data_IF_738033034123
#
_entry.id   IF_738033034123
#
_cell.length_a   1.000
_cell.length_b   1.000
_cell.length_c   1.000
_cell.angle_alpha   90.00
_cell.angle_beta   90.00
_cell.angle_gamma   90.00
#
_symmetry.space_group_name_H-M   'P 1'
#
loop_
_entity.id
_entity.type
_entity.pdbx_description
1 polymer ?
#
# COMPACT_ATOMS: atom_id res chain seq x y z
N UNK A 1 -9.27 8.96 16.30
CA UNK A 1 -9.25 8.15 14.46
C UNK A 1 -8.21 9.30 14.22
N UNK A 2 -7.14 8.80 13.86
CA UNK A 2 -5.40 8.76 14.08
C UNK A 2 -4.85 9.22 12.57
N UNK A 3 -5.35 9.98 11.41
CA UNK A 3 -5.02 10.38 10.12
C UNK A 3 -3.49 10.57 10.09
N UNK A 4 -2.68 9.81 9.47
CA UNK A 4 -1.35 9.87 9.11
C UNK A 4 -1.40 10.65 8.13
N UNK A 5 -1.13 12.28 8.36
CA UNK A 5 -0.82 12.63 7.20
C UNK A 5 0.63 13.00 7.23
N UNK A 6 1.51 12.61 6.07
CA UNK A 6 2.73 12.84 6.08
C UNK A 6 2.99 14.50 5.67
N UNK A 7 3.79 15.15 6.54
CA UNK A 7 4.58 15.84 6.45
C UNK A 7 5.59 16.17 5.68
N UNK A 8 5.61 16.64 4.86
CA UNK A 8 7.47 16.87 4.14
C UNK A 8 8.51 16.87 4.98
N UNK A 9 9.36 16.49 5.32
CA UNK A 9 10.35 16.76 6.22
C UNK A 9 11.40 17.46 5.54
N UNK A 10 11.30 19.15 6.19
CA UNK A 10 12.18 19.98 5.70
C UNK A 10 14.09 19.60 5.74
N UNK A 11 14.49 19.56 4.82
CA UNK A 11 16.43 19.52 4.38
C UNK A 11 16.51 20.97 3.95
N UNK A 12 17.29 21.43 5.08
CA UNK A 12 18.54 22.87 5.31
C UNK A 12 17.22 24.35 5.58
N UNK A 13 16.54 23.77 6.82
CA UNK A 13 16.57 25.20 7.86
C UNK A 13 16.79 26.79 7.55
N UNK A 14 15.91 26.97 5.53
CA UNK A 14 15.22 28.00 5.52
C UNK A 14 14.26 28.06 4.92
N UNK A 15 13.19 28.52 5.37
CA UNK A 15 11.79 28.42 5.17
C UNK A 15 12.36 29.78 4.19
N UNK A 16 11.54 29.18 2.59
CA UNK A 16 11.24 29.63 1.36
C UNK A 16 10.53 29.41 1.22
N UNK A 17 9.51 30.75 0.12
CA UNK A 17 8.03 30.82 -0.06
C UNK A 17 8.29 30.47 -1.71
N UNK A 18 9.44 30.21 -2.19
CA UNK A 18 9.14 29.79 -3.34
C UNK A 18 8.99 27.77 -3.92
N UNK A 19 7.99 27.74 -4.62
CA UNK A 19 7.97 26.24 -5.05
C UNK A 19 8.98 25.44 -5.39
N UNK A 20 8.85 24.28 -5.24
CA UNK A 20 9.92 23.48 -5.67
C UNK A 20 10.21 23.39 -7.13
N UNK A 21 11.52 23.70 -8.00
CA UNK A 21 11.90 23.73 -9.56
C UNK A 21 11.06 22.80 -10.22
N UNK A 22 9.79 23.33 -11.15
CA UNK A 22 9.04 22.26 -11.54
C UNK A 22 9.80 21.62 -12.49
N UNK A 23 9.82 20.22 -12.01
CA UNK A 23 10.47 19.19 -13.28
C UNK A 23 9.69 19.02 -14.34
N UNK A 24 9.93 18.49 -15.59
CA UNK A 24 9.36 18.70 -17.15
C UNK A 24 7.97 17.62 -16.83
N UNK A 25 6.87 18.14 -17.22
CA UNK A 25 5.58 18.03 -17.24
C UNK A 25 5.86 16.97 -18.31
N UNK A 26 5.14 15.47 -18.00
CA UNK A 26 5.19 14.60 -18.92
C UNK A 26 4.28 14.95 -19.44
N UNK A 27 5.05 14.29 -21.29
CA UNK A 27 3.68 14.98 -22.29
C UNK A 27 2.49 13.60 -22.28
N UNK A 28 2.15 12.83 -21.79
CA UNK A 28 1.51 12.24 -21.52
C UNK A 28 0.34 12.63 -20.34
N UNK A 29 0.27 13.46 -20.24
CA UNK A 29 -0.38 14.46 -19.29
C UNK A 29 -1.61 15.04 -19.58
N UNK A 30 -3.00 14.36 -19.76
CA UNK A 30 -3.83 14.98 -20.14
C UNK A 30 -4.49 15.76 -18.63
N UNK A 31 -5.08 16.61 -19.14
CA UNK A 31 -6.24 17.63 -17.96
C UNK A 31 -7.44 17.69 -18.59
N UNK A 32 -8.13 17.15 -17.63
CA UNK A 32 -9.57 17.36 -17.94
C UNK A 32 -10.28 17.82 -16.98
N UNK A 33 -11.67 18.64 -17.50
CA UNK A 33 -12.65 19.25 -16.30
C UNK A 33 -13.87 18.91 -16.59
N UNK A 34 -14.42 18.15 -14.90
CA UNK A 34 -15.79 17.73 -15.20
C UNK A 34 -16.93 18.16 -14.24
N UNK A 35 -17.82 18.13 -15.43
CA UNK A 35 -19.06 19.50 -14.81
C UNK A 35 -20.09 18.59 -14.18
N UNK A 36 -20.16 18.54 -12.86
CA UNK A 36 -21.11 17.81 -11.83
C UNK A 36 -22.40 18.94 -11.95
N UNK A 37 -23.11 18.44 -12.25
CA UNK A 37 -24.35 19.85 -12.51
C UNK A 37 -25.50 19.70 -10.74
N UNK A 38 -26.39 20.15 -10.05
CA UNK A 38 -26.65 20.01 -9.24
C UNK A 38 -27.77 18.96 -9.21
N UNK A 39 -28.14 18.73 -10.29
CA UNK A 39 -29.49 17.73 -10.15
C UNK A 39 -28.84 16.19 -10.26
N UNK A 40 -27.31 16.05 -11.41
CA UNK A 40 -26.64 14.98 -10.88
C UNK A 40 -26.30 14.97 -9.46
N UNK A 41 -25.84 15.64 -8.88
CA UNK A 41 -25.40 15.45 -7.36
C UNK A 41 -26.69 15.33 -6.33
N UNK A 42 -27.72 15.81 -7.02
CA UNK A 42 -29.20 15.38 -6.13
C UNK A 42 -29.42 13.98 -6.21
N UNK A 43 -29.11 13.18 -7.73
CA UNK A 43 -29.51 11.78 -7.70
C UNK A 43 -28.19 10.93 -7.17
N UNK A 44 -26.82 11.28 -6.71
CA UNK A 44 -26.24 10.64 -6.13
C UNK A 44 -26.53 10.98 -4.44
N UNK A 45 -27.22 11.94 -4.19
CA UNK A 45 -27.72 11.92 -2.86
C UNK A 45 -28.53 10.87 -2.60
N UNK A 46 -29.15 11.00 -3.76
CA UNK A 46 -30.75 9.88 -3.39
C UNK A 46 -30.68 8.40 -3.11
N UNK A 47 -29.72 8.58 -4.33
CA UNK A 47 -28.90 6.78 -4.92
C UNK A 47 -28.12 6.10 -3.66
N UNK A 48 -27.61 7.23 -2.58
CA UNK A 48 -26.77 7.01 -1.57
C UNK A 48 -27.59 6.34 -0.48
N UNK A 49 -28.94 7.18 -0.37
CA UNK A 49 -29.96 6.72 0.46
C UNK A 49 -30.53 5.51 0.25
N UNK A 50 -30.52 5.44 -0.79
CA UNK A 50 -31.34 4.09 -1.19
C UNK A 50 -30.48 2.93 -0.87
N UNK A 51 -29.41 2.97 -1.39
CA UNK A 51 -28.24 1.83 -0.72
C UNK A 51 -27.82 1.59 0.55
N UNK A 52 -28.18 2.46 1.15
CA UNK A 52 -27.80 2.53 2.97
C UNK A 52 -29.06 1.54 3.93
N UNK A 53 -28.83 0.45 3.63
CA UNK A 53 -29.52 -0.71 4.40
C UNK A 53 -29.07 -0.68 6.56
N UNK A 54 -28.31 0.76 6.85
CA UNK A 54 -28.26 0.88 8.03
C UNK A 54 -28.60 2.71 8.27
N UNK A 55 -29.55 2.34 9.29
CA UNK A 55 -29.48 3.55 9.75
C UNK A 55 -29.59 5.20 8.96
N UNK A 56 -30.81 5.66 8.94
CA UNK A 56 -30.76 6.77 7.51
C UNK A 56 -30.31 8.09 9.10
N UNK A 57 -29.67 8.39 9.69
CA UNK A 57 -29.64 9.55 10.63
C UNK A 57 -28.03 10.05 10.53
N UNK A 58 -26.84 9.10 10.01
CA UNK A 58 -25.59 9.65 9.99
C UNK A 58 -25.05 9.33 8.88
N UNK A 59 -25.44 9.69 7.92
CA UNK A 59 -24.51 10.15 6.53
C UNK A 59 -24.73 11.81 6.65
N UNK A 60 -23.32 12.28 6.41
CA UNK A 60 -23.05 13.66 6.42
C UNK A 60 -22.91 13.66 4.77
N UNK A 61 -24.33 13.96 4.50
CA UNK A 61 -24.52 14.30 2.66
C UNK A 61 -24.48 15.73 2.24
N UNK A 62 -23.41 16.10 1.82
CA UNK A 62 -23.23 17.55 1.78
C UNK A 62 -22.55 17.12 0.30
N UNK A 63 -22.55 18.66 -0.54
CA UNK A 63 -22.68 18.53 -1.73
C UNK A 63 -21.14 18.27 -1.93
N UNK A 64 -20.61 19.08 -1.32
CA UNK A 64 -18.61 18.54 -1.20
C UNK A 64 -18.89 17.02 -1.48
N UNK A 65 -18.91 16.48 -0.09
CA UNK A 65 -19.06 15.12 0.79
C UNK A 65 -19.16 13.90 -0.79
N UNK A 66 -20.32 14.38 -1.21
CA UNK A 66 -20.68 13.13 -2.31
C UNK A 66 -20.38 13.55 -3.58
N UNK A 67 -19.60 14.69 -3.69
CA UNK A 67 -18.79 15.22 -5.24
C UNK A 67 -17.52 14.22 -4.82
N UNK A 68 -16.68 14.36 -3.92
CA UNK A 68 -15.66 13.64 -3.28
C UNK A 68 -15.93 12.20 -3.55
N UNK A 69 -16.94 11.95 -2.83
CA UNK A 69 -17.30 10.12 -2.99
C UNK A 69 -17.27 9.70 -4.00
N UNK A 70 -17.90 10.87 -4.96
CA UNK A 70 -18.42 10.15 -6.51
C UNK A 70 -17.42 10.25 -7.11
N UNK A 71 -16.39 11.29 -7.02
CA UNK A 71 -14.88 10.89 -8.08
C UNK A 71 -13.95 10.60 -7.13
N UNK A 72 -13.68 9.92 -5.88
CA UNK A 72 -12.54 8.51 -5.75
C UNK A 72 -13.47 7.71 -6.23
N UNK A 73 -14.82 7.10 -6.14
CA UNK A 73 -15.10 5.60 -6.59
C UNK A 73 -14.83 5.70 -8.35
N UNK A 74 -15.16 6.63 -9.19
CA UNK A 74 -14.75 6.67 -10.47
C UNK A 74 -13.57 6.73 -10.47
N UNK A 75 -12.52 7.24 -9.88
CA UNK A 75 -11.16 6.80 -9.71
C UNK A 75 -10.15 6.00 -9.41
N UNK A 76 -11.21 5.42 -8.19
CA UNK A 76 -11.25 3.69 -8.28
C UNK A 76 -11.62 3.28 -9.31
N UNK A 77 -12.53 3.20 -9.76
CA UNK A 77 -13.10 1.98 -10.85
C UNK A 77 -12.35 2.48 -12.16
N UNK A 78 -11.85 3.62 -12.85
CA UNK A 78 -10.92 4.26 -13.81
C UNK A 78 -9.31 3.57 -13.73
N UNK A 79 -8.89 3.17 -12.44
CA UNK A 79 -7.45 2.49 -12.21
C UNK A 79 -8.19 0.95 -12.10
N UNK A 80 -8.67 0.79 -12.50
CA UNK A 80 -8.95 -1.10 -12.45
C UNK A 80 -8.38 -0.96 -14.41
N UNK A 81 -7.07 -0.74 -14.64
CA UNK A 81 -5.97 -1.26 -15.02
C UNK A 81 -4.81 -0.77 -13.73
N UNK A 82 -3.99 -2.02 -13.43
CA UNK A 82 -2.59 -2.19 -12.63
C UNK A 82 -2.12 -0.92 -12.85
N UNK A 83 -1.75 -0.51 -11.26
CA UNK A 83 -1.57 0.85 -10.86
C UNK A 83 0.06 1.21 -11.84
N UNK A 84 -0.05 2.30 -11.92
CA UNK A 84 0.75 2.84 -13.24
C UNK A 84 2.04 2.29 -12.46
N UNK A 85 3.14 1.99 -13.17
CA UNK A 85 4.63 1.35 -13.03
C UNK A 85 5.35 2.89 -12.09
N UNK A 86 4.79 4.16 -12.89
CA UNK A 86 5.00 5.41 -11.97
C UNK A 86 4.73 5.99 -10.91
N UNK A 87 3.45 5.20 -10.23
CA UNK A 87 3.05 5.42 -9.06
C UNK A 87 3.90 6.01 -8.35
N UNK A 88 3.90 7.43 -7.84
CA UNK A 88 4.56 7.85 -6.47
C UNK A 88 3.70 7.38 -5.38
N UNK A 89 2.59 7.16 -5.08
CA UNK A 89 2.24 6.52 -3.43
C UNK A 89 2.56 5.76 -3.22
N UNK A 90 1.77 4.83 -2.05
CA UNK A 90 2.16 3.45 -1.64
C UNK A 90 0.93 2.78 -2.14
N UNK A 91 1.54 1.08 -2.73
CA UNK A 91 0.45 0.29 -2.58
C UNK A 91 0.82 -1.25 -2.56
N UNK A 92 1.13 -0.84 -0.88
CA UNK A 92 1.59 -2.34 0.05
C UNK A 92 0.58 -2.74 0.38
N UNK A 93 0.11 -4.03 0.23
CA UNK A 93 -0.78 -4.19 1.82
C UNK A 93 -0.14 -5.48 2.72
N UNK A 94 -0.16 -5.84 3.52
CA UNK A 94 0.19 -6.84 4.50
C UNK A 94 -0.38 -8.64 3.92
N UNK A 95 0.46 -9.24 4.43
CA UNK A 95 -0.43 -10.21 4.25
C UNK A 95 -0.46 -11.29 5.64
N UNK A 96 -1.04 -11.57 6.40
CA UNK A 96 -0.91 -12.21 7.54
C UNK A 96 -1.18 -13.98 7.52
N UNK A 97 -0.19 -14.86 7.96
CA UNK A 97 -0.10 -16.00 7.96
C UNK A 97 -0.58 -16.47 9.41
N UNK A 98 -2.18 -16.31 9.66
CA UNK A 98 -2.20 -16.41 10.81
C UNK A 98 -3.22 -17.83 11.20
N UNK A 99 -2.86 -18.27 12.58
CA UNK A 99 -3.89 -19.77 13.08
C UNK A 99 -2.94 -20.79 12.84
N UNK A 100 -1.33 -20.81 12.81
CA UNK A 100 -0.46 -21.48 12.26
C UNK A 100 -0.07 -22.27 13.92
N UNK A 101 0.40 -23.23 14.40
CA UNK A 101 1.21 -24.01 15.25
C UNK A 101 2.10 -24.04 15.50
N UNK A 102 3.51 -23.95 15.56
CA UNK A 102 5.17 -23.44 16.11
C UNK A 102 5.11 -24.93 15.55
N UNK A 103 4.72 -26.07 16.12
CA UNK A 103 4.34 -27.39 16.11
C UNK A 103 4.31 -27.87 14.46
N UNK A 104 4.01 -27.49 14.07
CA UNK A 104 3.82 -27.58 12.08
C UNK A 104 4.73 -27.31 11.55
N UNK A 105 5.50 -26.12 11.83
CA UNK A 105 6.98 -25.53 11.63
C UNK A 105 8.40 -26.53 12.03
N UNK A 106 7.99 -26.53 13.20
CA UNK A 106 9.16 -28.05 14.04
C UNK A 106 9.06 -29.06 13.41
N UNK A 107 8.20 -29.52 13.27
CA UNK A 107 7.95 -31.00 12.25
C UNK A 107 9.30 -31.17 11.38
N UNK A 108 9.29 -33.06 10.56
CA UNK A 108 10.38 -33.24 9.92
C UNK A 108 9.99 -32.65 8.23
N UNK A 109 8.22 -31.83 8.12
CA UNK A 109 8.18 -31.36 7.17
C UNK A 109 8.04 -30.26 7.17
N UNK A 110 8.68 -29.28 8.12
CA UNK A 110 8.29 -27.95 8.48
C UNK A 110 8.73 -27.01 7.64
N UNK A 111 9.20 -27.04 6.38
CA UNK A 111 10.02 -26.14 5.32
C UNK A 111 9.11 -26.82 4.37
N UNK A 112 8.68 -27.48 3.88
CA UNK A 112 7.37 -27.84 2.79
C UNK A 112 6.03 -26.82 3.42
N UNK A 113 5.61 -27.69 4.91
CA UNK A 113 4.45 -26.71 5.47
C UNK A 113 4.30 -25.64 5.33
N UNK A 114 5.99 -24.39 5.80
CA UNK A 114 5.92 -23.40 5.36
C UNK A 114 5.69 -22.62 3.76
N UNK A 115 6.41 -23.27 2.77
CA UNK A 115 6.31 -23.15 1.41
C UNK A 115 4.95 -22.96 1.05
N UNK A 116 4.09 -23.69 1.42
CA UNK A 116 3.00 -24.63 0.85
C UNK A 116 1.92 -23.46 1.70
N UNK A 117 2.02 -22.87 3.20
CA UNK A 117 1.40 -21.91 3.69
C UNK A 117 1.88 -20.26 2.96
N UNK A 118 2.88 -20.10 2.56
CA UNK A 118 3.44 -18.98 1.73
C UNK A 118 2.58 -18.44 0.84
N UNK A 119 3.13 -19.76 -0.08
CA UNK A 119 2.75 -19.84 -1.51
C UNK A 119 1.33 -19.76 -1.73
N UNK A 120 0.49 -20.34 -1.14
CA UNK A 120 -0.83 -20.54 -1.11
C UNK A 120 -1.51 -18.89 -0.87
N UNK A 121 -0.84 -18.35 0.22
CA UNK A 121 -1.19 -17.07 0.48
C UNK A 121 -1.00 -16.25 -0.38
N UNK A 122 0.28 -16.02 -0.87
CA UNK A 122 0.45 -15.34 -2.11
C UNK A 122 -0.15 -15.87 -3.50
N UNK A 123 -0.57 -16.77 -4.08
CA UNK A 123 -1.61 -16.74 -4.56
C UNK A 123 -2.85 -16.42 -4.31
N UNK A 124 -3.08 -16.58 -3.65
CA UNK A 124 -4.75 -16.08 -2.89
C UNK A 124 -4.76 -14.34 -3.07
N UNK A 125 -3.69 -13.80 -3.44
CA UNK A 125 -3.86 -12.09 -3.63
C UNK A 125 -4.33 -11.73 -5.25
N UNK A 126 -4.07 -12.86 -5.77
CA UNK A 126 -4.64 -13.16 -7.34
C UNK A 126 -6.17 -13.35 -7.91
N UNK A 127 -6.96 -13.42 -6.62
CA UNK A 127 -8.53 -14.04 -7.00
C UNK A 127 -9.12 -12.64 -6.23
N UNK A 128 -9.06 -12.54 -5.32
CA UNK A 128 -10.05 -11.20 -4.56
C UNK A 128 -9.71 -10.06 -4.99
N UNK A 129 -10.36 -9.21 -5.09
CA UNK A 129 -9.87 -7.34 -4.82
C UNK A 129 -9.81 -7.05 -3.51
N UNK A 130 -8.70 -5.81 -3.23
CA UNK A 130 -8.34 -5.47 -1.77
C UNK A 130 -9.23 -5.62 -0.42
N UNK A 131 -10.50 -5.18 -0.86
CA UNK A 131 -11.49 -5.23 0.09
C UNK A 131 -11.10 -6.71 1.07
N UNK A 132 -11.59 -7.85 0.32
CA UNK A 132 -11.69 -9.19 1.00
C UNK A 132 -10.04 -9.77 1.25
N UNK A 133 -9.15 -9.07 0.89
CA UNK A 133 -8.15 -8.95 1.67
C UNK A 133 -7.51 -8.20 2.99
N UNK A 134 -8.32 -7.09 2.81
CA UNK A 134 -8.50 -6.23 4.10
C UNK A 134 -9.30 -7.07 5.15
N UNK A 135 -10.15 -7.72 4.39
CA UNK A 135 -11.35 -8.63 5.77
C UNK A 135 -10.58 -9.52 6.18
N UNK A 136 -9.54 -10.46 5.01
CA UNK A 136 -8.89 -11.65 5.70
C UNK A 136 -7.88 -11.47 7.01
N UNK A 137 -7.32 -9.70 6.59
CA UNK A 137 -6.25 -9.75 7.72
C UNK A 137 -6.67 -9.00 8.89
N UNK A 138 -8.11 -8.40 8.99
CA UNK A 138 -8.56 -8.04 9.91
C UNK A 138 -9.33 -8.98 10.74
N UNK A 139 -9.56 -10.64 10.02
CA UNK A 139 -9.99 -11.20 10.70
C UNK A 139 -8.89 -12.23 11.27
N UNK A 140 -7.99 -12.53 10.59
CA UNK A 140 -6.97 -12.79 11.35
C UNK A 140 -6.30 -12.46 12.47
N UNK A 141 -6.53 -10.87 12.27
CA UNK A 141 -5.90 -10.48 13.82
C UNK A 141 -6.72 -10.70 14.79
N UNK A 142 -8.17 -10.83 14.63
CA UNK A 142 -8.81 -10.65 15.97
C UNK A 142 -8.31 -12.77 16.99
N UNK A 143 -7.86 -13.26 15.78
CA UNK A 143 -7.80 -14.60 16.29
C UNK A 143 -6.34 -14.41 16.55
N UNK A 144 -5.89 -13.68 16.85
CA UNK A 144 -4.37 -13.81 17.65
C UNK A 144 -4.13 -13.29 19.01
N UNK A 145 -4.01 -14.24 19.75
CA UNK A 145 -4.15 -14.68 21.23
C UNK A 145 -2.67 -13.35 21.91
N UNK A 146 -3.30 -12.75 23.30
CA UNK A 146 -1.90 -12.13 23.79
C UNK A 146 -1.00 -13.04 24.11
N UNK A 147 0.47 -12.61 23.73
CA UNK A 147 1.13 -13.87 24.17
C UNK A 147 1.97 -14.73 22.93
N UNK A 148 0.75 -14.67 21.35
CA UNK A 148 1.17 -15.19 20.60
C UNK A 148 2.69 -14.56 19.93
N UNK A 149 3.52 -15.50 19.82
CA UNK A 149 4.83 -14.51 18.70
C UNK A 149 4.42 -14.19 17.59
N UNK A 150 4.29 -13.39 16.92
CA UNK A 150 4.31 -12.75 15.88
C UNK A 150 5.34 -12.21 15.12
N UNK A 151 5.85 -12.50 14.06
CA UNK A 151 6.69 -12.19 13.11
C UNK A 151 6.38 -11.38 12.19
N UNK A 152 7.64 -10.52 12.09
CA UNK A 152 6.84 -9.61 10.44
C UNK A 152 8.35 -9.89 9.24
N UNK A 153 7.98 -9.87 8.05
CA UNK A 153 9.26 -9.52 7.31
C UNK A 153 8.85 -7.70 5.94
N UNK A 154 9.65 -7.15 5.87
CA UNK A 154 9.75 -6.18 5.23
C UNK A 154 10.80 -5.54 4.52
N UNK A 155 10.43 -5.02 3.23
CA UNK A 155 11.72 -5.11 2.03
C UNK A 155 11.20 -5.84 1.04
N UNK A 156 12.71 -5.89 -0.04
CA UNK A 156 11.61 -7.04 -1.42
C UNK A 156 13.14 -6.91 -2.10
N UNK A 157 13.49 -7.81 -2.76
CA UNK A 157 14.58 -8.21 -3.58
C UNK A 157 14.36 -7.34 -5.11
N UNK A 158 13.08 -6.43 -5.08
CA UNK A 158 13.19 -6.20 -6.38
C UNK A 158 12.79 -4.61 -6.33
N UNK A 159 13.29 -3.75 -5.51
CA UNK A 159 13.95 -2.60 -5.41
C UNK A 159 14.60 -1.86 -6.68
N UNK A 160 15.73 -2.61 -6.62
CA UNK A 160 16.45 -2.04 -7.98
C UNK A 160 17.89 -0.82 -7.50
N UNK A 161 18.00 -1.43 -6.06
CA UNK A 161 18.58 0.02 -5.11
C UNK A 161 20.10 -0.01 -6.06
N UNK A 162 20.62 -1.35 -6.16
CA UNK A 162 22.01 -1.69 -6.69
C UNK A 162 22.04 -0.94 -8.15
N UNK A 163 21.21 -1.04 -8.69
CA UNK A 163 20.53 -0.43 -10.08
C UNK A 163 21.32 1.37 -10.12
N UNK A 164 20.96 1.54 -9.28
CA UNK A 164 21.02 3.01 -9.31
C UNK A 164 22.79 3.59 -9.14
N UNK A 165 23.10 4.68 -9.67
CA UNK A 165 24.20 5.34 -10.71
C UNK A 165 23.87 6.98 -10.33
N UNK A 166 24.63 8.00 -9.36
CA UNK A 166 24.38 9.16 -9.46
C UNK A 166 25.68 10.16 -9.83
N UNK A 167 26.87 9.17 -10.43
CA UNK A 167 28.32 9.32 -10.98
C UNK A 167 29.14 9.39 -10.29
N UNK A 168 28.90 8.45 -9.09
CA UNK A 168 30.09 8.40 -8.48
C UNK A 168 30.30 6.63 -8.35
N UNK A 169 29.18 5.72 -8.98
CA UNK A 169 29.22 4.17 -9.30
C UNK A 169 28.29 3.88 -8.39
N UNK A 170 27.83 2.53 -8.56
CA UNK A 170 26.86 1.76 -8.00
C UNK A 170 26.94 1.94 -6.34
N UNK A 171 25.77 1.37 -5.51
CA UNK A 171 26.23 1.36 -4.40
C UNK A 171 26.69 -0.40 -4.09
N UNK A 172 27.81 -0.13 -2.98
CA UNK A 172 28.81 -1.25 -2.42
C UNK A 172 27.46 -1.77 -1.62
N UNK A 173 26.98 -1.35 -0.75
CA UNK A 173 26.53 -2.09 0.20
C UNK A 173 24.48 -0.87 0.38
N UNK A 174 23.99 -1.79 1.22
CA UNK A 174 22.58 -0.99 1.09
C UNK A 174 21.68 -1.58 2.47
N UNK A 175 21.72 -0.77 3.45
CA UNK A 175 21.09 -1.03 4.47
C UNK A 175 19.39 -0.56 5.16
N UNK A 176 18.22 -0.73 5.54
CA UNK A 176 17.41 -0.48 5.69
C UNK A 176 17.42 0.01 7.50
N UNK A 177 17.74 1.44 8.12
CA UNK A 177 18.05 1.54 9.52
C UNK A 177 16.99 1.50 9.96
N UNK A 178 15.83 1.91 9.63
CA UNK A 178 14.55 2.01 10.50
C UNK A 178 13.95 0.74 11.45
N UNK A 179 14.70 -0.64 11.25
CA UNK A 179 14.17 -2.02 11.75
C UNK A 179 14.68 -2.11 12.87
N UNK A 180 15.36 -1.30 13.83
CA UNK A 180 16.03 -1.25 14.81
C UNK A 180 15.23 -1.18 15.80
N UNK A 181 14.13 -0.66 16.16
CA UNK A 181 12.86 -0.67 16.22
C UNK A 181 11.60 -1.52 16.64
N UNK A 182 11.72 -2.30 15.67
CA UNK A 182 10.83 -3.21 15.41
C UNK A 182 11.22 -4.73 15.30
N UNK A 183 10.95 -5.70 15.92
CA UNK A 183 11.26 -7.18 15.85
C UNK A 183 11.14 -8.02 14.25
N UNK A 184 11.57 -7.31 13.33
CA UNK A 184 11.02 -7.27 11.84
C UNK A 184 12.56 -7.94 11.20
N UNK A 185 12.21 -8.95 9.99
CA UNK A 185 13.34 -9.38 9.20
C UNK A 185 13.16 -8.40 8.32
N UNK A 186 14.49 -8.51 7.29
CA UNK A 186 14.14 -7.61 5.96
C UNK A 186 14.85 -8.32 4.77
N UNK A 187 14.07 -8.06 3.87
CA UNK A 187 14.43 -8.95 2.77
C UNK A 187 15.03 -7.94 1.67
N UNK A 188 16.40 -8.19 1.09
CA UNK A 188 16.63 -6.96 -0.07
C UNK A 188 17.32 -8.04 -1.18
N UNK A 189 17.48 -7.41 -2.18
CA UNK A 189 18.46 -7.36 -3.21
C UNK A 189 19.65 -7.76 -2.73
N UNK A 190 20.35 -8.71 -3.07
CA UNK A 190 22.44 -8.63 -3.42
C UNK A 190 22.67 -8.02 -3.90
N UNK A 191 23.79 -7.77 -3.98
CA UNK A 191 24.55 -6.97 -5.10
C UNK A 191 24.80 -8.50 -5.61
N UNK A 192 25.11 -8.09 -7.50
CA UNK A 192 25.65 -8.66 -8.18
C UNK A 192 27.47 -9.09 -7.99
N UNK A 193 28.24 -10.34 -7.77
CA UNK A 193 29.60 -10.21 -7.60
C UNK A 193 30.15 -9.79 -8.93
N UNK A 194 30.66 -8.00 -9.42
CA UNK A 194 31.14 -7.87 -9.87
C UNK A 194 32.72 -8.16 -9.47
N UNK A 195 33.28 -9.24 -10.15
CA UNK A 195 34.57 -10.06 -10.23
C UNK A 195 35.21 -9.42 -11.37
N UNK A 196 35.88 -7.99 -10.78
CA UNK A 196 36.82 -7.92 -11.90
C UNK A 196 37.84 -8.49 -11.81
N UNK A 197 38.27 -8.87 -12.95
CA UNK A 197 39.78 -9.40 -13.31
C UNK A 197 40.40 -8.08 -13.69
#
# INVERSE_FOLDING_TARGET
MKSMCYFLYEKDGKRTLKPPPRGDISTDLVRITLQLTQEKVKKLKERAKQESARSLHDLYLSTFVVTMAYLWSCLVKARDPLVPERYFGNCVFPIGCFGYKAKLLLGRDGFLNAIEILGDSVKSLGSPGIEALCELYIDGTKEVKPGTQVDSVSGSNRTGVYGSDFGWGKPVNHEIVSIDWYAVFTISERRDEIWSR
#
